data_IF_044693018867
#
_entry.id   IF_044693018867
#
_cell.length_a   1.000
_cell.length_b   1.000
_cell.length_c   1.000
_cell.angle_alpha   90.00
_cell.angle_beta   90.00
_cell.angle_gamma   90.00
#
_symmetry.space_group_name_H-M   'P 1'
#
loop_
_entity.id
_entity.type
_entity.pdbx_description
1 polymer ?
#
# COMPACT_ATOMS: atom_id res chain seq x y z
N UNK A 1 21.85 5.86 -7.73
CA UNK A 1 21.29 4.09 -7.93
C UNK A 1 19.73 4.33 -8.10
N UNK A 2 19.25 3.56 -8.86
CA UNK A 2 17.65 3.44 -9.43
C UNK A 2 17.70 2.59 -8.03
N UNK A 3 16.58 2.81 -7.57
CA UNK A 3 15.82 2.06 -6.39
C UNK A 3 15.31 0.71 -7.19
N UNK A 4 15.25 -0.61 -7.03
CA UNK A 4 14.96 -1.89 -7.63
C UNK A 4 13.19 -1.78 -7.53
N UNK A 5 12.87 -2.14 -8.59
CA UNK A 5 11.18 -1.96 -8.40
C UNK A 5 10.84 -3.26 -7.25
N UNK A 6 11.65 -4.27 -7.08
CA UNK A 6 11.41 -5.11 -6.03
C UNK A 6 11.54 -4.76 -4.85
N UNK A 7 12.23 -3.65 -4.46
CA UNK A 7 12.97 -3.45 -3.70
C UNK A 7 11.82 -2.48 -3.27
N UNK A 8 11.62 -1.51 -4.02
CA UNK A 8 10.50 -0.87 -3.59
C UNK A 8 8.90 -1.52 -3.27
N UNK A 9 8.63 -2.45 -3.66
CA UNK A 9 7.63 -3.36 -3.30
C UNK A 9 7.67 -3.32 -2.01
N UNK A 10 9.21 -4.11 -1.67
CA UNK A 10 9.03 -5.07 0.04
C UNK A 10 9.41 -3.75 0.82
N UNK A 11 9.92 -2.10 0.62
CA UNK A 11 9.51 -1.00 1.26
C UNK A 11 8.27 -0.39 1.65
N UNK A 12 7.78 -0.69 0.25
CA UNK A 12 6.28 -0.21 0.41
C UNK A 12 5.26 -1.06 1.79
N UNK A 13 5.54 -2.69 1.77
CA UNK A 13 4.97 -3.79 2.38
C UNK A 13 5.10 -3.45 3.69
N UNK A 14 6.87 -2.73 4.19
CA UNK A 14 7.59 -2.76 5.36
C UNK A 14 6.82 -1.30 5.81
N UNK A 15 6.44 -0.37 5.36
CA UNK A 15 5.69 0.67 5.65
C UNK A 15 4.88 0.40 6.22
N UNK A 16 3.73 -0.36 5.35
CA UNK A 16 2.38 -0.58 5.49
C UNK A 16 2.39 -1.68 7.17
N UNK A 17 3.24 -2.04 7.14
CA UNK A 17 3.32 -3.29 8.01
C UNK A 17 3.60 -2.35 9.54
N UNK A 18 5.00 -2.11 9.51
CA UNK A 18 4.91 -0.96 10.76
C UNK A 18 4.20 0.13 11.10
N UNK A 19 3.65 0.25 10.34
CA UNK A 19 2.92 1.74 10.35
C UNK A 19 1.29 1.21 11.06
N UNK A 20 0.95 0.21 10.81
CA UNK A 20 -0.36 -1.04 10.89
C UNK A 20 -0.94 -0.06 10.08
N UNK A 21 -0.32 -0.02 9.05
CA UNK A 21 -1.81 0.18 8.13
C UNK A 21 -2.42 -0.94 7.06
N UNK A 22 -3.47 -1.77 7.89
CA UNK A 22 -3.85 -3.34 8.29
C UNK A 22 -5.51 -3.39 7.93
N UNK A 23 -6.02 -1.87 7.78
CA UNK A 23 -7.60 -2.06 7.40
C UNK A 23 -8.13 -0.62 6.68
N UNK A 24 -9.17 -0.77 6.33
CA UNK A 24 -10.20 0.50 5.74
C UNK A 24 -9.95 1.46 7.12
N UNK A 25 -10.24 1.43 8.29
CA UNK A 25 -9.86 2.45 9.42
C UNK A 25 -8.49 2.65 9.59
N UNK A 26 -7.33 2.18 9.34
CA UNK A 26 -5.88 2.19 9.16
C UNK A 26 -5.18 2.64 7.69
N UNK A 27 -5.85 3.36 6.74
CA UNK A 27 -5.61 2.96 5.73
C UNK A 27 -4.33 4.66 5.28
N UNK A 28 -3.16 4.29 4.47
CA UNK A 28 -2.73 5.36 3.84
C UNK A 28 -2.89 5.66 3.06
N UNK A 29 -2.59 7.00 3.04
CA UNK A 29 -2.60 7.59 1.81
C UNK A 29 -1.36 7.92 1.13
N UNK A 30 -1.84 7.94 -0.72
CA UNK A 30 -0.31 8.01 -1.20
C UNK A 30 0.68 9.37 -0.70
N UNK A 31 0.34 10.33 -0.47
CA UNK A 31 0.93 11.69 0.30
C UNK A 31 1.86 10.53 1.36
N UNK A 32 1.48 10.28 2.11
CA UNK A 32 1.75 9.84 3.14
C UNK A 32 3.08 8.45 2.73
N UNK A 33 2.54 7.34 2.11
CA UNK A 33 3.58 6.83 1.43
C UNK A 33 4.90 7.48 1.02
N UNK A 34 4.73 8.19 0.18
CA UNK A 34 5.77 8.84 -0.58
C UNK A 34 6.18 9.54 0.24
N UNK A 35 6.40 10.31 1.66
CA UNK A 35 6.95 11.02 2.66
C UNK A 35 7.53 9.97 3.66
N UNK A 36 7.27 8.78 3.75
CA UNK A 36 7.87 7.94 4.67
C UNK A 36 8.40 6.75 3.80
N UNK A 37 8.55 6.64 2.55
CA UNK A 37 9.64 6.27 1.57
C UNK A 37 10.90 7.28 1.69
N UNK A 38 10.84 8.06 2.26
CA UNK A 38 11.86 8.94 2.72
C UNK A 38 13.16 9.26 1.51
N UNK A 39 12.27 9.35 0.32
CA UNK A 39 13.05 9.19 -1.12
C UNK A 39 13.26 10.55 -0.94
N UNK A 40 14.53 11.38 -0.49
CA UNK A 40 15.30 12.15 -1.43
C UNK A 40 15.33 12.81 -2.47
N UNK A 41 15.17 11.55 -3.24
CA UNK A 41 15.52 11.47 -4.48
C UNK A 41 14.01 12.43 -5.80
N UNK A 42 14.30 13.36 -6.07
CA UNK A 42 12.86 14.13 -7.01
C UNK A 42 12.84 12.96 -8.11
N UNK A 43 12.78 11.50 -7.91
CA UNK A 43 13.19 10.77 -9.51
C UNK A 43 12.06 9.60 -9.03
N UNK A 44 11.70 9.29 -7.78
CA UNK A 44 10.66 8.89 -7.69
C UNK A 44 9.43 9.35 -8.14
N UNK A 45 9.05 9.45 -9.22
CA UNK A 45 7.65 10.04 -9.43
C UNK A 45 6.38 9.08 -8.87
N UNK A 46 5.31 9.99 -8.57
CA UNK A 46 4.10 9.45 -8.11
C UNK A 46 3.92 8.00 -8.62
N UNK A 47 3.75 7.85 -9.94
CA UNK A 47 3.64 7.08 -11.31
C UNK A 47 4.20 5.96 -10.47
N UNK A 48 6.03 5.82 -10.39
CA UNK A 48 6.52 4.70 -9.92
C UNK A 48 5.90 3.98 -8.71
N UNK A 49 5.86 4.75 -7.45
CA UNK A 49 5.02 4.03 -6.36
C UNK A 49 3.93 3.42 -6.18
N UNK A 50 2.81 4.26 -7.40
CA UNK A 50 1.46 3.60 -7.82
C UNK A 50 1.33 2.91 -8.70
N UNK A 51 1.75 2.40 -9.53
CA UNK A 51 2.75 1.20 -10.27
C UNK A 51 2.52 0.16 -9.36
N UNK A 52 3.84 0.38 -8.68
CA UNK A 52 4.21 -0.61 -7.65
C UNK A 52 2.85 -1.49 -6.58
N UNK A 53 2.26 -0.23 -5.97
CA UNK A 53 1.40 -0.48 -5.19
C UNK A 53 -0.08 -1.44 -6.28
N UNK A 54 -0.19 -1.08 -7.42
CA UNK A 54 -0.69 -1.61 -8.45
C UNK A 54 -0.83 -3.06 -8.60
N UNK A 55 0.28 -3.39 -8.53
CA UNK A 55 0.95 -4.84 -8.79
C UNK A 55 1.02 -5.55 -7.60
N UNK A 56 1.14 -4.64 -6.57
CA UNK A 56 1.35 -5.40 -5.19
C UNK A 56 -0.30 -5.87 -4.85
N UNK A 57 -1.46 -4.86 -5.44
CA UNK A 57 -2.62 -5.45 -5.36
C UNK A 57 -3.31 -6.29 -6.38
N UNK A 58 -2.06 -6.83 -7.62
CA UNK A 58 -2.88 -7.64 -8.22
C UNK A 58 -2.08 -9.30 -7.73
N UNK A 59 -0.87 -8.89 -6.80
CA UNK A 59 -0.04 -9.64 -6.01
C UNK A 59 -1.02 -10.28 -4.45
N UNK A 60 -2.10 -10.01 -4.80
CA UNK A 60 -3.08 -9.77 -3.38
C UNK A 60 -2.42 -9.56 -2.31
N UNK A 61 -1.71 -8.68 -1.95
CA UNK A 61 -0.97 -8.06 -0.81
C UNK A 61 -1.16 -6.96 -0.25
N UNK A 62 -1.99 -6.16 -1.31
CA UNK A 62 -2.24 -4.70 -0.95
C UNK A 62 -4.18 -4.66 -0.82
N UNK A 63 -4.97 -3.86 -0.55
CA UNK A 63 -6.07 -3.14 -1.05
C UNK A 63 -5.77 -1.81 -1.32
N UNK A 64 -6.17 -1.08 -2.42
CA UNK A 64 -6.62 0.07 -2.69
C UNK A 64 -7.78 0.25 -1.99
N UNK A 65 -8.26 0.84 -0.96
CA UNK A 65 -9.64 1.43 -0.61
C UNK A 65 -10.45 2.42 -0.79
N UNK A 66 -9.25 3.07 -1.33
CA UNK A 66 -10.33 4.47 -2.20
C UNK A 66 -9.37 5.10 -3.54
N UNK A 67 -10.21 5.71 -4.16
CA UNK A 67 -9.87 6.74 -5.38
C UNK A 67 -10.79 7.18 -6.16
N UNK A 68 -10.84 8.48 -6.05
CA UNK A 68 -11.99 9.32 -6.85
C UNK A 68 -12.27 9.09 -7.96
N UNK A 69 -13.16 8.92 -8.31
CA UNK A 69 -13.82 8.50 -10.04
C UNK A 69 -13.81 9.24 -10.80
N UNK A 70 -13.61 10.78 -10.52
CA UNK A 70 -13.21 11.90 -11.63
C UNK A 70 -11.77 12.43 -11.19
N UNK A 71 -11.43 13.21 -12.09
CA UNK A 71 -10.13 14.07 -12.00
C UNK A 71 -9.58 13.28 -12.85
N UNK A 72 -7.80 13.72 -13.49
CA UNK A 72 -7.15 13.16 -14.20
C UNK A 72 -5.81 12.55 -13.11
N UNK A 73 -5.17 11.13 -14.28
CA UNK A 73 -5.08 10.51 -13.49
C UNK A 73 -3.77 11.18 -12.31
N UNK A 74 -3.04 12.44 -12.09
CA UNK A 74 -2.32 12.48 -11.42
C UNK A 74 -2.99 12.67 -9.92
N UNK A 75 -4.40 13.31 -10.52
CA UNK A 75 -4.97 13.64 -8.87
C UNK A 75 -5.71 12.27 -8.56
N UNK A 76 -6.12 11.16 -9.20
CA UNK A 76 -6.42 9.91 -8.62
C UNK A 76 -5.44 9.52 -7.77
N UNK A 77 -4.24 8.91 -8.23
CA UNK A 77 -3.22 8.78 -7.80
C UNK A 77 -2.83 9.26 -6.41
N UNK A 78 -2.61 10.47 -5.99
CA UNK A 78 -2.01 11.35 -4.91
C UNK A 78 -3.22 11.31 -3.74
N UNK A 79 -4.62 10.94 -4.77
CA UNK A 79 -6.05 10.89 -3.54
C UNK A 79 -5.72 9.32 -3.29
N UNK A 80 -5.15 8.55 -3.68
CA UNK A 80 -5.50 7.04 -3.83
C UNK A 80 -5.01 6.71 -2.37
N UNK A 81 -5.61 5.77 -1.41
CA UNK A 81 -5.05 5.04 -0.26
C UNK A 81 -5.50 3.97 -0.37
N UNK A 82 -4.27 3.17 0.48
CA UNK A 82 -3.72 1.83 0.19
C UNK A 82 -3.35 1.16 1.81
N UNK A 83 -4.01 -0.21 1.95
CA UNK A 83 -3.72 -0.94 3.13
C UNK A 83 -3.38 -2.01 3.11
N UNK A 84 -2.73 -2.82 3.91
CA UNK A 84 -1.75 -4.19 3.70
C UNK A 84 -3.12 -5.05 3.90
N UNK A 85 -3.01 -5.78 2.98
CA UNK A 85 -4.16 -6.97 2.67
C UNK A 85 -3.92 -8.28 3.83
N UNK A 86 -4.44 -8.51 5.43
CA UNK A 86 -4.06 -9.16 6.12
C UNK A 86 -4.85 -11.03 5.64
N UNK A 87 -3.03 -11.58 5.10
CA UNK A 87 -3.76 -12.64 5.11
C UNK A 87 -4.01 -13.96 5.81
N UNK A 88 -5.08 -14.59 5.70
CA UNK A 88 -5.78 -15.10 6.85
C UNK A 88 -5.25 -15.00 8.41
N UNK A 89 -5.18 -14.55 9.14
CA UNK A 89 -5.57 -14.77 10.63
C UNK A 89 -7.00 -15.43 10.81
N UNK A 90 -7.70 -16.41 9.70
CA UNK A 90 -8.96 -17.06 10.47
C UNK A 90 -8.58 -17.17 12.05
N UNK A 91 -8.97 -16.84 13.20
CA UNK A 91 -9.01 -17.08 14.04
C UNK A 91 -10.05 -18.55 14.07
N UNK A 92 -9.10 -19.49 14.20
CA UNK A 92 -9.54 -20.94 14.13
C UNK A 92 -10.61 -20.93 15.21
N UNK A 93 -12.06 -21.14 14.38
CA UNK A 93 -12.86 -21.45 16.03
C UNK A 93 -12.04 -22.92 16.52
N UNK A 94 -11.90 -22.16 18.05
CA UNK A 94 -11.65 -22.84 19.08
C UNK A 94 -12.77 -24.12 19.26
N UNK A 95 -12.43 -25.43 18.68
CA UNK A 95 -13.44 -26.65 19.04
C UNK A 95 -13.77 -26.69 20.53
N UNK A 96 -14.59 -26.23 21.59
CA UNK A 96 -14.97 -26.54 22.27
C UNK A 96 -15.28 -28.39 22.42
N UNK A 97 -14.49 -28.56 23.00
CA UNK A 97 -14.78 -30.15 23.47
C UNK A 97 -15.17 -30.12 24.53
N UNK A 98 -16.91 -30.31 24.80
CA UNK A 98 -17.94 -30.93 25.92
C UNK A 98 -18.76 -31.63 25.44
#
# INVERSE_FOLDING_TARGET
MYMDKENLKQEILDILEKHNYISRLSECPMTTLRFLLKIDDAHLDASLIYDALCELQEEDKVIKSFEPFAGDLNMKINASRWYLKQQGKEESPKKSID
#
